data_IF_303121048042
#
_entry.id   IF_303121048042
#
_cell.length_a   1.000
_cell.length_b   1.000
_cell.length_c   1.000
_cell.angle_alpha   90.00
_cell.angle_beta   90.00
_cell.angle_gamma   90.00
#
_symmetry.space_group_name_H-M   'P 1'
#
loop_
_entity.id
_entity.type
_entity.pdbx_description
1 polymer ?
#
# COMPACT_ATOMS: atom_id res chain seq x y z
N UNK A 1 -19.84 0.28 43.91
CA UNK A 1 -19.87 0.12 42.59
C UNK A 1 -20.44 -1.33 41.80
N UNK A 2 -21.56 -1.56 41.76
CA UNK A 2 -22.52 -2.75 41.26
C UNK A 2 -22.08 -2.99 39.80
N UNK A 3 -21.45 -3.76 39.60
CA UNK A 3 -21.09 -3.95 37.56
C UNK A 3 -22.29 -4.62 36.94
N UNK A 4 -22.35 -4.11 35.35
CA UNK A 4 -23.45 -4.58 34.88
C UNK A 4 -24.25 -5.73 35.13
N UNK A 5 -25.70 -6.22 34.93
CA UNK A 5 -25.91 -7.44 35.38
C UNK A 5 -25.71 -7.86 33.86
N UNK A 6 -25.22 -9.06 33.84
CA UNK A 6 -24.54 -10.30 32.77
C UNK A 6 -23.37 -9.70 32.28
N UNK A 7 -22.49 -9.28 33.12
CA UNK A 7 -21.33 -9.14 32.71
C UNK A 7 -20.12 -9.99 32.91
N UNK A 8 -19.85 -11.08 32.28
CA UNK A 8 -18.60 -12.34 32.56
C UNK A 8 -16.74 -11.42 32.44
N UNK A 9 -16.61 -11.16 33.63
CA UNK A 9 -15.35 -10.69 33.47
C UNK A 9 -14.32 -11.36 32.72
N UNK A 10 -14.32 -12.75 32.85
CA UNK A 10 -13.38 -13.79 32.07
C UNK A 10 -12.98 -13.88 30.87
N UNK A 11 -13.80 -13.21 29.74
CA UNK A 11 -13.28 -12.96 28.33
C UNK A 11 -13.28 -11.45 28.18
N UNK A 12 -12.10 -10.48 28.30
CA UNK A 12 -11.48 -9.14 28.18
C UNK A 12 -11.02 -10.08 26.95
N UNK A 13 -11.39 -9.90 25.24
CA UNK A 13 -9.95 -10.20 24.22
C UNK A 13 -9.97 -8.41 23.97
N UNK A 14 -9.04 -8.04 24.10
CA UNK A 14 -7.79 -7.24 24.04
C UNK A 14 -7.68 -7.50 22.62
N UNK A 15 -8.02 -6.28 21.85
CA UNK A 15 -7.95 -6.42 20.22
C UNK A 15 -7.43 -5.34 19.88
N UNK A 16 -5.90 -5.14 19.84
CA UNK A 16 -5.30 -3.84 19.50
C UNK A 16 -4.87 -3.69 18.13
N UNK A 17 -4.87 -2.96 17.28
CA UNK A 17 -4.63 -2.09 16.14
C UNK A 17 -3.71 -1.01 16.12
N UNK A 18 -2.48 -1.92 15.97
CA UNK A 18 -1.70 -0.24 15.91
C UNK A 18 -2.20 0.45 14.67
N UNK A 19 -2.37 1.68 14.28
CA UNK A 19 -2.66 2.06 13.25
C UNK A 19 -1.11 3.05 12.51
N UNK A 20 -0.68 2.52 11.98
CA UNK A 20 0.68 3.25 11.40
C UNK A 20 0.47 4.67 10.09
N UNK A 21 0.48 6.10 10.30
CA UNK A 21 -0.07 7.11 8.78
C UNK A 21 1.58 6.42 8.47
N UNK A 22 1.19 6.93 7.07
CA UNK A 22 2.39 7.54 6.49
C UNK A 22 2.41 8.79 6.18
N UNK A 23 3.27 9.61 6.78
CA UNK A 23 3.51 10.83 6.37
C UNK A 23 4.72 10.87 5.50
N UNK A 24 4.41 11.77 4.16
CA UNK A 24 5.26 11.42 3.00
C UNK A 24 6.70 10.88 2.90
N UNK A 25 6.87 10.35 2.10
CA UNK A 25 8.40 9.46 2.12
C UNK A 25 9.76 10.44 1.99
N UNK A 26 10.35 11.09 3.34
CA UNK A 26 11.26 11.65 2.95
C UNK A 26 12.49 11.40 2.08
N UNK A 27 13.43 12.52 2.32
CA UNK A 27 14.97 12.45 1.27
C UNK A 27 15.55 11.00 1.62
N UNK A 28 15.42 10.46 3.03
CA UNK A 28 16.55 9.42 3.35
C UNK A 28 16.07 8.14 2.85
N UNK A 29 14.68 7.76 3.03
CA UNK A 29 13.79 7.28 2.69
C UNK A 29 14.16 6.91 0.93
N UNK A 30 13.70 7.81 0.48
CA UNK A 30 14.14 8.06 -0.98
C UNK A 30 15.31 7.35 -0.97
N UNK A 31 16.72 8.14 -0.50
CA UNK A 31 17.82 7.27 -0.90
C UNK A 31 18.20 5.55 -0.91
N UNK A 32 17.50 5.65 0.19
CA UNK A 32 17.52 4.12 0.38
C UNK A 32 16.95 3.49 -0.37
N UNK A 33 15.56 3.75 -1.10
CA UNK A 33 15.05 3.04 -2.15
C UNK A 33 15.81 3.21 -3.58
N UNK A 34 16.16 4.11 -3.86
CA UNK A 34 17.45 4.42 -4.75
C UNK A 34 18.57 3.12 -5.04
N UNK A 35 19.22 3.04 -3.82
CA UNK A 35 20.09 2.23 -3.45
C UNK A 35 19.80 0.45 -3.33
N UNK A 36 18.72 0.79 -3.23
CA UNK A 36 18.05 -1.27 -3.56
C UNK A 36 17.71 -1.25 -4.56
N UNK A 37 17.29 -0.20 -5.53
CA UNK A 37 17.29 -0.21 -7.28
C UNK A 37 18.56 -0.66 -7.89
N UNK A 38 19.41 0.35 -7.45
CA UNK A 38 20.70 0.60 -7.53
C UNK A 38 21.24 -0.74 -7.54
N UNK A 39 20.91 -1.97 -6.39
CA UNK A 39 21.87 -3.14 -6.30
C UNK A 39 21.88 -3.95 -6.93
N UNK A 40 20.25 -4.26 -8.21
CA UNK A 40 19.84 -5.41 -8.88
C UNK A 40 20.02 -7.14 -7.97
N UNK A 41 19.53 -6.42 -6.55
CA UNK A 41 19.17 -7.78 -5.61
C UNK A 41 17.31 -8.13 -6.24
N UNK A 42 16.91 -7.51 -6.44
CA UNK A 42 15.50 -7.75 -6.98
C UNK A 42 15.85 -7.45 -8.47
N UNK A 43 14.70 -8.27 -9.50
CA UNK A 43 14.06 -8.28 -10.48
C UNK A 43 12.99 -6.86 -10.51
N UNK A 44 13.22 -5.88 -10.76
CA UNK A 44 12.28 -4.62 -10.97
C UNK A 44 12.27 -4.15 -12.20
N UNK A 45 13.12 -4.48 -13.16
CA UNK A 45 12.86 -4.44 -14.00
C UNK A 45 11.89 -5.53 -15.03
N UNK A 46 11.71 -6.32 -14.33
CA UNK A 46 10.34 -7.66 -14.58
C UNK A 46 8.99 -6.90 -14.97
N UNK A 47 8.85 -5.74 -13.48
CA UNK A 47 7.70 -5.37 -13.58
C UNK A 47 6.80 -4.93 -14.57
N UNK A 48 5.56 -5.51 -14.92
CA UNK A 48 4.61 -4.64 -15.62
C UNK A 48 5.05 -3.58 -15.83
N UNK A 49 4.90 -2.83 -16.75
CA UNK A 49 5.25 -1.11 -16.91
C UNK A 49 4.49 -0.58 -18.02
N UNK A 50 3.79 0.45 -17.84
CA UNK A 50 3.27 1.01 -19.28
C UNK A 50 3.78 2.59 -19.10
N UNK A 51 4.33 3.14 -20.30
CA UNK A 51 4.15 4.27 -20.60
C UNK A 51 3.53 4.74 -21.84
N UNK A 52 3.09 5.97 -21.74
CA UNK A 52 2.21 6.33 -22.25
C UNK A 52 2.16 7.69 -22.36
N UNK A 53 1.54 8.58 -23.68
CA UNK A 53 1.60 10.25 -23.88
C UNK A 53 0.35 10.68 -22.87
N UNK A 54 0.72 12.23 -22.42
CA UNK A 54 -0.33 12.59 -21.77
C UNK A 54 -1.61 12.86 -22.21
N UNK A 55 -1.92 12.52 -23.51
CA UNK A 55 -3.29 12.80 -24.08
C UNK A 55 -3.90 11.30 -23.99
N UNK A 56 -3.12 9.89 -23.61
CA UNK A 56 -3.66 8.84 -23.09
C UNK A 56 -3.55 8.45 -21.67
N UNK A 57 -3.16 9.48 -20.86
CA UNK A 57 -3.22 9.68 -19.03
C UNK A 57 -4.44 9.16 -18.69
N UNK A 58 -5.89 9.75 -19.07
CA UNK A 58 -6.45 8.95 -18.41
C UNK A 58 -6.85 7.79 -18.66
N UNK A 59 -7.21 7.43 -19.98
CA UNK A 59 -7.53 5.84 -20.23
C UNK A 59 -6.38 4.84 -19.31
N UNK A 60 -5.08 5.37 -18.77
CA UNK A 60 -3.94 4.62 -18.48
C UNK A 60 -4.40 4.80 -16.77
N UNK A 61 -5.11 6.08 -16.23
CA UNK A 61 -5.37 5.98 -14.89
C UNK A 61 -6.84 5.17 -15.00
N UNK A 62 -7.33 5.49 -15.41
CA UNK A 62 -8.81 4.42 -15.49
C UNK A 62 -8.47 3.07 -15.30
N UNK A 63 -7.69 2.37 -16.35
CA UNK A 63 -7.70 1.43 -15.87
C UNK A 63 -6.40 0.91 -14.76
N UNK A 64 -5.52 1.97 -14.36
CA UNK A 64 -4.58 1.23 -13.20
C UNK A 64 -5.76 1.43 -11.98
N UNK A 65 -6.90 1.95 -11.86
CA UNK A 65 -8.05 2.05 -10.90
C UNK A 65 -8.78 0.83 -11.07
N UNK A 66 -8.81 -0.20 -11.99
CA UNK A 66 -9.56 -1.24 -12.42
C UNK A 66 -10.96 -0.75 -12.75
N UNK A 67 -11.17 0.12 -13.35
CA UNK A 67 -12.36 1.11 -14.01
C UNK A 67 -12.49 0.44 -15.80
N UNK A 68 -11.13 0.30 -15.79
CA UNK A 68 -11.31 -0.69 -17.50
C UNK A 68 -10.62 -2.23 -17.56
N UNK A 69 -10.65 -2.52 -18.61
CA UNK A 69 -9.97 -4.13 -18.52
C UNK A 69 -8.33 -3.71 -18.49
N UNK A 70 -7.75 -4.72 -18.04
CA UNK A 70 -6.52 -4.52 -18.05
C UNK A 70 -5.87 -5.63 -16.63
N UNK A 71 -3.88 -5.77 -17.11
CA UNK A 71 -3.68 -5.93 -16.46
C UNK A 71 -3.62 -5.11 -14.80
N UNK A 72 -4.36 -5.52 -13.55
CA UNK A 72 -4.09 -4.52 -12.30
C UNK A 72 -2.82 -3.71 -12.08
N UNK A 73 -2.23 -3.02 -11.77
CA UNK A 73 -0.76 -3.29 -10.97
C UNK A 73 -0.39 -3.72 -10.41
N UNK A 74 0.75 -4.30 -9.58
CA UNK A 74 1.42 -4.21 -8.23
C UNK A 74 1.06 -3.65 -7.25
N UNK A 75 0.04 -3.83 -6.36
CA UNK A 75 -0.17 -2.94 -5.14
C UNK A 75 0.15 -3.91 -3.95
N UNK A 76 0.88 -3.48 -3.23
CA UNK A 76 0.91 -3.93 -1.63
C UNK A 76 0.19 -3.77 -0.72
#
# INVERSE_FOLDING_TARGET
>A
MTAAPGFSPDILVLKELRVLGALGVDVTAYRAALELLASGRYPFESLPRRCVGLDDAEELIATMAGERAGVPPVHG
#
